data_IF_422314781141
#
_entry.id   IF_422314781141
#
_cell.length_a   1.000
_cell.length_b   1.000
_cell.length_c   1.000
_cell.angle_alpha   90.00
_cell.angle_beta   90.00
_cell.angle_gamma   90.00
#
_symmetry.space_group_name_H-M   'P 1'
#
loop_
_entity.id
_entity.type
_entity.pdbx_description
1 polymer ?
#
# COMPACT_ATOMS: atom_id res chain seq x y z
N UNK A 1 4.45 -14.56 37.60
CA UNK A 1 4.20 -15.11 36.43
C UNK A 1 5.63 -15.52 35.79
N UNK A 2 5.62 -16.61 34.66
CA UNK A 2 6.80 -17.21 34.34
C UNK A 2 6.38 -17.11 32.59
N UNK A 3 7.13 -16.51 32.17
CA UNK A 3 6.82 -15.85 30.50
C UNK A 3 7.66 -17.67 30.07
N UNK A 4 7.44 -18.32 29.40
CA UNK A 4 7.26 -19.72 28.75
C UNK A 4 7.27 -18.98 27.03
N UNK A 5 8.68 -19.03 26.79
CA UNK A 5 8.49 -19.13 25.20
C UNK A 5 8.89 -20.45 25.07
N UNK A 6 7.86 -20.99 24.41
CA UNK A 6 8.12 -22.34 23.03
C UNK A 6 9.23 -21.91 22.03
N UNK A 7 10.98 -22.17 22.06
CA UNK A 7 11.61 -21.84 21.01
C UNK A 7 11.11 -22.40 19.92
N UNK A 8 10.98 -23.80 19.94
CA UNK A 8 10.27 -24.63 18.87
C UNK A 8 9.27 -23.97 17.65
N UNK A 9 8.50 -23.19 18.30
CA UNK A 9 7.20 -22.66 18.29
C UNK A 9 7.66 -21.06 16.74
N UNK A 10 8.78 -20.56 17.25
CA UNK A 10 9.46 -19.77 17.08
C UNK A 10 10.25 -19.45 15.96
N UNK A 11 10.67 -21.02 15.05
CA UNK A 11 11.02 -21.31 14.07
C UNK A 11 10.38 -21.17 12.99
N UNK A 12 9.19 -21.38 13.22
CA UNK A 12 7.91 -21.19 12.04
C UNK A 12 7.65 -20.01 11.88
N UNK A 13 7.90 -18.93 10.75
CA UNK A 13 7.42 -17.70 10.55
C UNK A 13 6.22 -18.21 9.55
N UNK A 14 5.18 -17.80 10.20
CA UNK A 14 3.38 -18.46 9.60
C UNK A 14 3.87 -17.30 8.12
N UNK A 15 3.75 -18.17 6.80
CA UNK A 15 3.61 -17.50 5.33
C UNK A 15 4.50 -16.75 5.36
N UNK A 16 5.63 -16.67 4.66
CA UNK A 16 6.86 -15.51 4.06
C UNK A 16 5.70 -14.91 2.75
N UNK A 17 5.25 -13.53 3.14
CA UNK A 17 4.28 -13.23 1.69
C UNK A 17 5.45 -13.03 0.86
N UNK A 18 5.03 -13.44 -0.34
CA UNK A 18 5.61 -13.55 -2.12
C UNK A 18 6.28 -12.40 -2.17
N UNK A 19 7.25 -12.42 -2.92
CA UNK A 19 8.23 -11.15 -2.75
C UNK A 19 7.54 -10.58 -4.43
N UNK A 20 6.71 -11.41 -5.25
CA UNK A 20 5.59 -11.50 -6.55
C UNK A 20 4.76 -10.43 -6.06
N UNK A 21 4.36 -10.49 -5.18
CA UNK A 21 2.81 -9.45 -4.73
C UNK A 21 3.16 -8.38 -4.08
N UNK A 22 4.33 -7.71 -4.04
CA UNK A 22 5.24 -6.86 -3.48
C UNK A 22 3.96 -5.68 -3.76
N UNK A 23 4.25 -5.23 -5.28
CA UNK A 23 4.24 -4.71 -6.04
C UNK A 23 2.34 -3.99 -5.46
N UNK A 24 1.68 -5.19 -5.34
CA UNK A 24 0.17 -5.06 -5.69
C UNK A 24 -0.22 -4.58 -4.23
N UNK A 25 0.49 -5.19 -3.29
CA UNK A 25 0.46 -4.99 -1.57
C UNK A 25 0.69 -3.22 -1.44
N UNK A 26 2.03 -2.78 -1.96
CA UNK A 26 2.10 -1.18 -1.93
C UNK A 26 1.05 -0.18 -2.89
N UNK A 27 0.45 -1.19 -4.18
CA UNK A 27 -0.80 -0.67 -4.63
C UNK A 27 -1.84 -0.34 -3.68
N UNK A 28 -2.25 -1.34 -3.14
CA UNK A 28 -3.36 -2.07 -2.31
C UNK A 28 -3.06 -0.43 -0.78
N UNK A 29 -2.22 -0.59 -0.26
CA UNK A 29 -1.73 0.25 0.76
C UNK A 29 -2.04 1.96 0.48
N UNK A 30 -1.55 2.18 -0.64
CA UNK A 30 -1.91 3.54 -1.30
C UNK A 30 -3.76 3.76 -1.44
N UNK A 31 -3.74 2.56 -2.27
CA UNK A 31 -5.66 2.89 -2.32
C UNK A 31 -6.40 2.79 -1.08
N UNK A 32 -6.35 2.21 -0.17
CA UNK A 32 -6.48 2.20 1.14
C UNK A 32 -6.42 2.91 2.08
N UNK A 33 -5.11 3.80 1.87
CA UNK A 33 -4.81 5.52 2.63
C UNK A 33 -5.85 6.24 2.12
N UNK A 34 -5.58 6.33 0.96
CA UNK A 34 -6.66 7.66 0.09
C UNK A 34 -8.21 7.35 0.36
N UNK A 35 -8.39 5.78 0.59
CA UNK A 35 -9.86 5.67 1.17
C UNK A 35 -10.09 6.19 2.32
N UNK A 36 -9.24 5.64 2.98
CA UNK A 36 -9.22 6.27 4.58
C UNK A 36 -9.50 7.74 5.00
N UNK A 37 -8.39 8.34 3.89
CA UNK A 37 -8.07 9.86 4.38
C UNK A 37 -9.08 10.71 3.86
N UNK A 38 -10.09 10.35 2.38
CA UNK A 38 -11.26 11.12 2.61
C UNK A 38 -12.43 10.40 3.13
N UNK A 39 -12.81 9.08 3.99
CA UNK A 39 -13.87 8.93 4.14
C UNK A 39 -14.50 8.42 4.17
N UNK A 40 -14.07 7.53 3.09
CA UNK A 40 -14.81 6.68 1.76
C UNK A 40 -15.10 5.24 2.31
N UNK A 41 -16.17 4.75 2.18
CA UNK A 41 -16.40 3.42 2.27
C UNK A 41 -15.70 2.82 1.02
N UNK A 42 -15.19 1.29 1.04
CA UNK A 42 -15.17 0.28 -0.36
C UNK A 42 -15.94 0.72 -1.55
N UNK A 43 -17.31 0.73 -1.34
CA UNK A 43 -18.07 1.22 -2.22
C UNK A 43 -18.08 2.14 -2.92
N UNK A 44 -18.38 3.19 -2.15
CA UNK A 44 -18.06 4.97 -2.39
C UNK A 44 -16.81 4.78 -3.47
N UNK A 45 -15.40 4.47 -2.73
CA UNK A 45 -14.54 4.24 -3.81
C UNK A 45 -14.59 3.79 -4.84
N UNK A 46 -15.05 2.86 -4.79
CA UNK A 46 -15.01 1.88 -6.25
C UNK A 46 -16.21 2.34 -7.28
N UNK A 47 -16.91 3.51 -6.90
CA UNK A 47 -18.06 4.25 -7.57
C UNK A 47 -17.47 5.19 -7.87
N UNK A 48 -16.62 5.94 -7.37
CA UNK A 48 -15.80 7.34 -7.54
C UNK A 48 -14.56 6.72 -8.88
N UNK A 49 -15.08 7.59 -9.61
CA UNK A 49 -14.37 7.68 -10.90
C UNK A 49 -12.92 7.84 -11.03
N UNK A 50 -11.68 7.22 -12.29
CA UNK A 50 -10.98 7.32 -11.69
C UNK A 50 -9.87 8.47 -12.00
N UNK A 51 -10.18 9.41 -12.67
CA UNK A 51 -9.75 11.09 -12.72
C UNK A 51 -10.28 11.89 -11.18
N UNK A 52 -10.96 11.31 -10.93
CA UNK A 52 -11.19 12.38 -9.11
C UNK A 52 -10.33 11.45 -8.32
N UNK A 53 -10.22 10.13 -8.21
CA UNK A 53 -9.26 9.33 -7.42
C UNK A 53 -7.97 9.49 -7.98
N UNK A 54 -7.60 10.06 -8.94
CA UNK A 54 -6.26 10.53 -9.13
C UNK A 54 -5.92 11.78 -8.69
N UNK A 55 -6.93 12.66 -8.42
CA UNK A 55 -6.86 13.78 -7.96
C UNK A 55 -6.94 14.34 -6.70
N UNK A 56 -7.54 13.51 -6.14
CA UNK A 56 -7.55 12.85 -4.46
C UNK A 56 -6.20 12.25 -4.01
N UNK A 57 -5.25 12.10 -4.77
CA UNK A 57 -3.89 11.18 -4.61
C UNK A 57 -2.89 12.14 -5.10
N UNK A 58 -2.62 13.18 -5.86
CA UNK A 58 -2.11 14.24 -6.30
C UNK A 58 -0.93 14.12 -6.47
N UNK A 59 -0.24 13.66 -6.21
CA UNK A 59 1.15 12.75 -6.39
C UNK A 59 1.05 12.01 -7.77
N UNK A 60 1.98 12.34 -9.14
CA UNK A 60 1.89 11.93 -10.24
C UNK A 60 2.41 10.59 -9.78
N UNK A 61 3.63 10.17 -9.18
CA UNK A 61 4.30 8.87 -9.17
C UNK A 61 3.60 8.01 -8.44
N UNK A 62 2.54 8.62 -7.37
CA UNK A 62 1.29 7.60 -6.97
C UNK A 62 0.13 7.13 -7.59
N UNK A 63 0.02 8.31 -8.45
CA UNK A 63 -0.80 8.28 -9.57
C UNK A 63 -0.10 7.20 -10.63
N UNK A 64 0.88 7.33 -10.93
CA UNK A 64 1.40 6.14 -11.87
C UNK A 64 1.52 4.86 -11.30
N UNK A 65 1.97 4.67 -10.20
CA UNK A 65 1.78 3.37 -9.36
C UNK A 65 0.13 2.95 -9.44
N UNK A 66 -1.01 3.45 -8.85
CA UNK A 66 -2.04 3.33 -8.75
C UNK A 66 -2.93 2.98 -9.99
N UNK A 67 -2.59 3.20 -11.61
CA UNK A 67 -3.01 3.07 -12.64
C UNK A 67 -2.12 2.63 -13.46
N UNK A 68 -0.60 2.61 -13.22
CA UNK A 68 -0.26 1.89 -14.25
C UNK A 68 0.17 0.04 -14.72
N UNK A 69 -0.47 -0.18 -15.73
CA UNK A 69 -0.16 -1.46 -15.57
C UNK A 69 0.92 -2.20 -16.82
N UNK A 70 1.69 -1.37 -17.38
CA UNK A 70 3.22 -1.64 -17.72
C UNK A 70 4.66 -1.44 -17.20
N UNK A 71 4.04 -0.59 -16.33
CA UNK A 71 5.43 -0.08 -15.96
C UNK A 71 5.64 -1.33 -14.82
N UNK A 72 7.14 -1.43 -14.90
CA UNK A 72 7.97 -2.11 -13.88
C UNK A 72 8.77 -1.95 -13.12
N UNK A 73 8.61 -2.14 -11.48
CA UNK A 73 9.55 -1.80 -10.35
C UNK A 73 10.53 -2.34 -9.48
N UNK A 74 11.64 -2.16 -9.61
CA UNK A 74 12.57 -2.56 -8.56
C UNK A 74 11.85 -2.47 -7.20
N UNK A 75 12.52 -3.37 -6.26
CA UNK A 75 12.07 -3.17 -5.05
C UNK A 75 13.13 -2.23 -4.10
N UNK A 76 13.65 -1.75 -4.88
CA UNK A 76 14.16 -0.11 -3.79
C UNK A 76 13.13 0.87 -4.56
N UNK A 77 12.67 1.09 -5.53
CA UNK A 77 11.82 2.01 -6.26
C UNK A 77 10.22 1.59 -5.58
N UNK A 78 10.19 0.73 -5.01
CA UNK A 78 8.69 0.33 -4.09
C UNK A 78 8.83 0.77 -2.82
N UNK A 79 10.46 0.87 -2.07
CA UNK A 79 10.59 1.14 -1.03
C UNK A 79 10.11 2.67 -0.90
N UNK A 80 11.05 3.19 -2.17
CA UNK A 80 10.54 4.74 -2.02
C UNK A 80 9.12 5.07 -2.61
N UNK A 81 8.71 4.66 -3.25
CA UNK A 81 7.01 4.93 -3.17
C UNK A 81 6.43 4.84 -1.86
N UNK A 82 6.57 3.46 -0.93
CA UNK A 82 6.53 3.38 0.27
C UNK A 82 6.28 4.14 1.18
N UNK A 83 7.69 5.48 0.83
CA UNK A 83 7.64 6.23 2.09
C UNK A 83 7.02 7.08 1.32
N UNK A 84 7.20 7.59 0.28
CA UNK A 84 6.33 8.76 0.04
C UNK A 84 4.76 8.14 0.39
N UNK A 85 4.04 7.14 0.22
CA UNK A 85 2.94 6.76 0.43
C UNK A 85 2.78 6.87 2.41
N UNK A 86 3.84 6.89 3.00
CA UNK A 86 3.81 7.31 4.61
C UNK A 86 3.59 8.79 5.16
N UNK A 87 4.33 9.27 3.99
CA UNK A 87 4.64 10.86 4.16
C UNK A 87 3.28 11.38 3.27
N UNK A 88 2.41 10.77 2.28
CA UNK A 88 1.55 11.47 2.06
C UNK A 88 -0.03 11.68 2.96
N UNK A 89 -0.43 12.75 2.99
CA UNK A 89 -2.12 13.30 3.57
C UNK A 89 -1.04 14.06 5.17
N UNK A 90 0.52 14.14 4.99
CA UNK A 90 0.64 14.73 6.18
C UNK A 90 1.35 16.09 6.34
N UNK A 91 1.42 17.10 4.86
CA UNK A 91 2.07 18.04 4.80
C UNK A 91 0.53 18.60 4.21
N UNK A 92 -0.77 18.66 4.25
CA UNK A 92 -1.80 19.31 3.68
C UNK A 92 -1.91 19.65 4.93
#
# INVERSE_FOLDING_TARGET
WRHVFDLTKFNQRPEKLDPATYRDRVRKSLLTKVRIHHDLTRDEMAMTPPPEVQAMIGDPRLVELAYSQSRTYTPQELRKLMQAIRRWGKNN
#
